data_IF_684853255909
#
_entry.id   IF_684853255909
#
_cell.length_a   1.000
_cell.length_b   1.000
_cell.length_c   1.000
_cell.angle_alpha   90.00
_cell.angle_beta   90.00
_cell.angle_gamma   90.00
#
_symmetry.space_group_name_H-M   'P 1'
#
loop_
_entity.id
_entity.type
_entity.pdbx_description
1 polymer ?
#
# COMPACT_ATOMS: atom_id res chain seq x y z
N UNK A 1 1.44 -73.62 17.58
CA UNK A 1 2.52 -73.01 16.83
C UNK A 1 3.17 -73.95 17.17
N UNK A 2 4.00 -74.88 16.44
CA UNK A 2 5.36 -76.16 16.74
C UNK A 2 6.38 -75.27 16.77
N UNK A 3 7.32 -74.75 17.79
CA UNK A 3 8.59 -74.99 18.30
C UNK A 3 9.45 -74.41 17.06
N UNK A 4 9.15 -75.30 16.09
CA UNK A 4 9.90 -75.00 14.79
C UNK A 4 9.80 -74.03 14.18
N UNK A 5 7.93 -73.57 14.28
CA UNK A 5 7.74 -72.15 13.43
C UNK A 5 8.22 -70.99 14.47
N UNK A 6 8.32 -70.81 15.44
CA UNK A 6 8.88 -69.69 16.32
C UNK A 6 10.06 -69.87 16.14
N UNK A 7 11.18 -70.29 16.11
CA UNK A 7 12.83 -70.09 15.13
C UNK A 7 12.73 -69.79 14.20
N UNK A 8 12.32 -70.43 13.39
CA UNK A 8 11.80 -69.38 11.50
C UNK A 8 11.71 -68.36 11.55
N UNK A 9 10.40 -68.13 12.29
CA UNK A 9 10.00 -66.49 13.11
C UNK A 9 10.77 -65.27 13.35
N UNK A 10 11.52 -66.26 13.94
CA UNK A 10 12.66 -65.07 15.21
C UNK A 10 14.21 -65.10 14.50
N UNK A 11 14.42 -66.00 13.29
CA UNK A 11 15.21 -65.89 12.35
C UNK A 11 14.98 -64.81 11.21
N UNK A 12 13.69 -64.92 10.65
CA UNK A 12 13.18 -63.70 9.71
C UNK A 12 13.10 -62.78 10.43
N UNK A 13 12.68 -62.37 11.63
CA UNK A 13 12.89 -60.76 12.44
C UNK A 13 13.98 -60.09 12.15
N UNK A 14 15.43 -61.26 12.58
CA UNK A 14 16.48 -60.72 13.03
C UNK A 14 17.14 -60.48 11.65
N UNK A 15 16.78 -61.16 10.60
CA UNK A 15 17.47 -60.60 9.11
C UNK A 15 16.53 -59.39 8.49
N UNK A 16 15.20 -59.20 9.06
CA UNK A 16 14.62 -58.32 8.09
C UNK A 16 15.42 -56.90 8.95
N UNK A 17 15.05 -56.94 10.52
CA UNK A 17 16.08 -56.05 11.68
C UNK A 17 17.26 -56.13 11.38
N UNK A 18 18.02 -56.57 10.74
CA UNK A 18 19.89 -56.53 10.14
C UNK A 18 19.75 -55.48 9.14
N UNK A 19 18.79 -56.24 8.21
CA UNK A 19 18.77 -55.66 6.50
C UNK A 19 18.04 -54.02 7.00
N UNK A 20 17.15 -53.82 7.66
CA UNK A 20 16.61 -52.57 8.11
C UNK A 20 17.56 -51.83 8.57
N UNK A 21 18.55 -52.03 9.74
CA UNK A 21 19.61 -51.38 10.43
C UNK A 21 20.67 -51.20 9.09
N UNK A 22 21.06 -52.35 8.35
CA UNK A 22 22.29 -51.96 7.30
C UNK A 22 21.50 -50.90 6.37
N UNK A 23 20.22 -50.64 6.51
CA UNK A 23 19.73 -49.48 4.68
C UNK A 23 19.39 -48.64 5.36
N UNK A 24 19.60 -48.01 6.66
CA UNK A 24 19.08 -46.91 7.32
C UNK A 24 20.28 -46.35 8.34
N UNK A 25 21.26 -47.27 8.63
CA UNK A 25 22.63 -46.99 8.83
C UNK A 25 24.09 -46.91 7.73
N UNK A 26 23.59 -47.17 6.59
CA UNK A 26 24.60 -46.69 5.65
C UNK A 26 23.91 -45.17 4.81
N UNK A 27 23.00 -44.77 5.22
CA UNK A 27 22.15 -43.69 4.72
C UNK A 27 22.20 -42.21 5.58
N UNK A 28 23.57 -42.62 6.65
CA UNK A 28 24.29 -40.83 7.37
C UNK A 28 25.20 -40.82 6.38
N UNK A 29 25.11 -40.05 5.16
CA UNK A 29 25.68 -38.99 5.11
C UNK A 29 26.15 -38.07 5.68
N UNK A 30 26.99 -37.99 6.52
CA UNK A 30 27.29 -36.62 6.84
C UNK A 30 27.76 -35.19 6.24
N UNK A 31 26.83 -35.36 5.29
CA UNK A 31 26.88 -34.24 4.83
C UNK A 31 26.79 -32.93 5.89
N UNK A 32 27.91 -32.09 6.25
CA UNK A 32 28.17 -31.05 7.03
C UNK A 32 26.40 -30.27 7.07
N UNK A 33 25.48 -30.29 7.97
CA UNK A 33 24.04 -29.82 7.46
C UNK A 33 24.11 -28.44 7.23
N UNK A 34 24.41 -27.75 6.65
CA UNK A 34 24.23 -26.14 6.68
C UNK A 34 23.43 -25.57 6.87
N UNK A 35 22.08 -26.10 7.36
CA UNK A 35 20.66 -25.74 7.11
C UNK A 35 20.72 -25.04 8.89
N UNK A 36 20.52 -24.15 9.27
CA UNK A 36 20.69 -22.97 10.56
C UNK A 36 21.48 -22.50 10.68
N UNK A 37 22.57 -22.41 9.74
CA UNK A 37 23.94 -21.62 9.73
C UNK A 37 23.07 -20.18 9.39
N UNK A 38 24.04 -19.07 9.60
CA UNK A 38 23.67 -17.58 9.72
C UNK A 38 24.31 -17.55 7.72
N UNK A 39 23.54 -16.50 6.86
CA UNK A 39 23.99 -16.78 5.92
C UNK A 39 25.03 -15.64 5.11
N UNK A 40 24.75 -14.54 6.51
CA UNK A 40 26.07 -13.35 6.24
C UNK A 40 26.74 -13.34 7.40
N UNK A 41 27.79 -12.95 7.22
CA UNK A 41 29.13 -12.88 8.35
C UNK A 41 28.22 -11.75 9.80
N UNK A 42 28.65 -11.93 10.71
CA UNK A 42 27.97 -10.95 12.22
C UNK A 42 28.81 -9.19 11.29
N UNK A 43 27.48 -8.72 11.71
CA UNK A 43 28.04 -7.30 11.29
C UNK A 43 26.49 -6.16 12.39
N UNK A 44 27.15 -5.11 12.97
CA UNK A 44 26.53 -4.57 13.74
C UNK A 44 25.46 -3.51 12.70
N UNK A 45 24.07 -3.28 13.04
CA UNK A 45 23.09 -2.65 12.06
C UNK A 45 23.79 -1.37 12.02
N UNK A 46 24.32 -0.87 13.56
CA UNK A 46 24.61 0.57 13.55
C UNK A 46 26.14 0.76 12.92
N UNK A 47 26.29 -0.28 12.49
CA UNK A 47 27.87 0.52 11.42
C UNK A 47 27.15 0.30 10.16
N UNK A 48 26.42 -0.21 9.84
CA UNK A 48 25.96 0.09 8.43
C UNK A 48 25.36 1.37 7.74
N UNK A 49 26.23 2.24 7.12
CA UNK A 49 26.29 3.58 6.57
C UNK A 49 25.51 3.50 5.29
N UNK A 50 25.59 2.77 4.49
CA UNK A 50 25.70 2.34 2.74
C UNK A 50 24.94 0.75 2.54
N UNK A 51 23.91 1.22 1.78
CA UNK A 51 22.99 -0.05 1.35
C UNK A 51 22.66 -0.26 0.30
N UNK A 52 23.35 -0.73 -0.78
CA UNK A 52 23.48 -0.85 -2.14
C UNK A 52 23.02 -2.30 -3.09
N UNK A 53 21.43 -2.32 -3.52
CA UNK A 53 20.98 -3.46 -4.38
C UNK A 53 21.17 -2.91 -5.63
N UNK A 54 21.40 -4.22 -6.02
CA UNK A 54 22.52 -4.44 -7.62
C UNK A 54 21.61 -5.21 -7.99
N UNK A 55 21.01 -5.26 -9.44
CA UNK A 55 20.59 -6.00 -10.13
C UNK A 55 19.68 -5.82 -11.79
N UNK A 56 18.62 -6.66 -11.80
CA UNK A 56 18.55 -5.77 -12.83
C UNK A 56 17.37 -4.19 -12.91
N UNK A 57 17.72 -3.97 -11.41
CA UNK A 57 17.16 -2.43 -10.87
C UNK A 57 18.04 -1.94 -9.78
N UNK A 58 18.45 -0.52 -9.92
CA UNK A 58 19.60 -0.62 -8.88
C UNK A 58 18.92 0.42 -7.96
N UNK A 59 19.15 0.16 -6.45
CA UNK A 59 18.64 1.13 -5.39
C UNK A 59 19.86 1.28 -4.78
N UNK A 60 20.41 2.71 -4.21
CA UNK A 60 21.12 2.72 -3.00
C UNK A 60 20.99 3.85 -2.06
N UNK A 61 21.12 3.56 -1.13
CA UNK A 61 20.66 4.31 0.21
C UNK A 61 21.72 4.32 1.17
N UNK A 62 22.11 5.81 1.70
CA UNK A 62 23.24 6.36 2.25
C UNK A 62 22.81 6.42 3.65
N UNK A 63 23.67 6.80 4.89
CA UNK A 63 23.60 7.70 5.73
C UNK A 63 24.14 8.86 5.65
N UNK A 64 23.15 10.20 5.92
CA UNK A 64 23.73 11.52 5.99
C UNK A 64 23.69 12.04 7.61
N UNK A 65 23.87 13.41 7.74
CA UNK A 65 24.14 14.17 8.80
C UNK A 65 22.19 14.07 9.06
N UNK A 66 21.70 14.15 8.11
CA UNK A 66 20.00 14.84 7.54
C UNK A 66 19.25 13.79 7.95
N UNK A 67 19.85 12.51 8.54
CA UNK A 67 19.46 10.77 8.44
C UNK A 67 19.54 9.85 6.79
N UNK A 68 18.54 9.06 7.12
CA UNK A 68 18.91 8.20 5.80
C UNK A 68 17.88 8.81 4.49
N UNK A 69 18.78 8.56 3.27
CA UNK A 69 18.15 9.02 1.79
C UNK A 69 18.55 7.76 0.89
N UNK A 70 17.66 8.19 -0.04
CA UNK A 70 17.04 6.97 -1.23
C UNK A 70 18.11 8.12 -2.33
N UNK A 71 19.55 7.40 -2.73
CA UNK A 71 20.37 8.34 -3.52
C UNK A 71 19.73 8.31 -5.11
N UNK A 72 19.35 6.95 -5.65
CA UNK A 72 18.44 6.74 -6.60
C UNK A 72 17.20 7.20 -7.22
N UNK A 73 16.75 7.87 -5.58
CA UNK A 73 15.57 9.18 -5.68
C UNK A 73 16.27 10.29 -5.26
N UNK A 74 17.37 11.03 -6.16
CA UNK A 74 17.87 12.64 -6.10
C UNK A 74 17.97 12.50 -4.16
N UNK A 75 18.64 11.81 -3.47
CA UNK A 75 18.59 11.96 -2.17
C UNK A 75 17.20 12.16 -0.81
N UNK A 76 15.96 11.52 -1.64
CA UNK A 76 14.77 11.67 -1.11
C UNK A 76 15.21 11.03 0.03
N UNK A 77 14.29 11.37 1.36
CA UNK A 77 14.50 10.77 2.40
C UNK A 77 13.89 9.27 2.48
N UNK A 78 15.01 8.49 3.06
CA UNK A 78 14.40 7.08 3.52
C UNK A 78 13.84 7.16 5.07
N UNK A 79 12.75 5.92 4.85
CA UNK A 79 12.08 5.64 5.93
C UNK A 79 13.13 4.43 6.60
N UNK A 80 13.85 5.29 7.85
CA UNK A 80 14.56 4.52 8.71
C UNK A 80 13.85 3.29 9.73
N UNK A 81 13.16 3.44 9.94
CA UNK A 81 12.40 1.95 10.34
C UNK A 81 12.32 0.84 9.19
N UNK A 82 11.49 1.11 8.05
CA UNK A 82 11.79 0.02 6.87
C UNK A 82 13.66 -0.45 6.94
N UNK A 83 14.50 0.59 6.88
CA UNK A 83 15.87 -0.21 6.76
C UNK A 83 16.63 -0.63 7.71
N UNK A 84 15.88 -0.17 9.09
CA UNK A 84 16.41 -1.23 10.39
C UNK A 84 15.98 -2.80 10.44
N UNK A 85 14.32 -2.82 10.12
CA UNK A 85 13.92 -4.19 9.93
C UNK A 85 14.31 -4.85 8.76
N UNK A 86 14.29 -4.08 7.63
CA UNK A 86 15.57 -5.29 6.59
C UNK A 86 16.72 -5.62 7.16
N UNK A 87 17.30 -4.39 7.70
CA UNK A 87 18.64 -5.03 8.23
C UNK A 87 18.75 -6.08 9.32
N UNK A 88 17.87 -5.89 10.08
CA UNK A 88 17.51 -6.95 10.91
C UNK A 88 17.31 -8.38 10.16
N UNK A 89 16.20 -8.69 9.12
CA UNK A 89 15.79 -9.58 9.01
C UNK A 89 17.29 -9.88 8.11
N UNK A 90 18.47 -9.26 7.60
CA UNK A 90 19.28 -9.70 6.78
C UNK A 90 20.15 -10.68 7.56
N UNK A 91 20.53 -9.92 9.00
CA UNK A 91 21.14 -10.04 10.20
C UNK A 91 20.93 -11.74 11.07
N UNK A 92 19.69 -11.73 10.73
CA UNK A 92 19.44 -13.04 11.13
C UNK A 92 18.96 -14.36 10.17
N UNK A 93 19.10 -14.00 9.14
CA UNK A 93 18.78 -14.57 8.20
C UNK A 93 19.80 -16.22 7.75
N UNK A 94 18.90 -17.26 8.02
CA UNK A 94 19.36 -18.42 7.77
C UNK A 94 19.05 -19.52 6.93
N UNK A 95 20.06 -20.13 6.83
CA UNK A 95 19.81 -21.77 5.67
C UNK A 95 18.67 -22.14 6.13
N UNK A 96 17.51 -22.15 5.66
CA UNK A 96 16.75 -22.94 5.75
C UNK A 96 16.39 -24.12 5.42
N UNK A 97 16.98 -24.52 4.28
CA UNK A 97 17.12 -25.59 3.38
C UNK A 97 18.41 -25.58 1.96
N UNK A 98 18.81 -26.60 1.45
CA UNK A 98 19.23 -26.61 0.42
C UNK A 98 18.62 -26.41 -0.67
N UNK A 99 18.90 -25.66 -1.91
CA UNK A 99 18.27 -25.77 -2.82
C UNK A 99 19.18 -26.88 -3.93
N UNK A 100 19.35 -27.78 -3.60
CA UNK A 100 20.00 -28.77 -4.77
C UNK A 100 19.27 -28.51 -6.06
N UNK A 101 20.03 -28.03 -7.12
CA UNK A 101 19.48 -28.15 -8.51
C UNK A 101 18.86 -26.94 -8.78
N UNK A 102 19.11 -25.69 -8.02
CA UNK A 102 18.50 -24.92 -8.34
C UNK A 102 19.41 -23.84 -9.04
N UNK A 103 19.31 -23.11 -10.01
CA UNK A 103 20.35 -22.77 -10.78
C UNK A 103 19.78 -20.70 -10.17
N UNK A 104 20.96 -19.93 -9.56
CA UNK A 104 20.43 -19.17 -9.30
C UNK A 104 21.78 -17.92 -10.48
N UNK A 105 20.86 -17.51 -11.58
CA UNK A 105 22.20 -16.80 -12.76
C UNK A 105 21.92 -15.64 -13.20
N UNK A 106 21.28 -14.69 -12.19
CA UNK A 106 20.90 -13.12 -12.34
C UNK A 106 20.75 -12.42 -11.04
N UNK A 107 21.39 -12.79 -10.08
CA UNK A 107 21.18 -12.41 -8.71
C UNK A 107 21.01 -10.96 -8.24
N UNK A 108 20.59 -10.62 -7.55
CA UNK A 108 20.11 -9.24 -7.07
C UNK A 108 21.18 -9.67 -5.75
N UNK A 109 22.35 -8.17 -5.85
CA UNK A 109 23.27 -8.45 -5.43
C UNK A 109 22.83 -7.61 -4.15
N UNK A 110 22.89 -7.45 -2.37
CA UNK A 110 23.03 -6.80 -1.90
C UNK A 110 23.90 -6.36 -1.02
N UNK A 111 24.98 -5.53 -1.09
CA UNK A 111 25.95 -5.04 -0.24
C UNK A 111 25.76 -4.29 1.25
N UNK A 112 26.51 -4.50 1.95
CA UNK A 112 26.14 -3.55 2.98
C UNK A 112 27.35 -2.93 3.24
N UNK A 113 27.92 -1.54 3.74
CA UNK A 113 28.80 -0.87 3.75
C UNK A 113 28.69 0.10 4.97
N UNK A 114 30.04 0.46 5.29
CA UNK A 114 30.72 1.71 6.96
C UNK A 114 30.21 2.69 6.07
N UNK A 115 30.34 3.81 7.14
CA UNK A 115 30.45 5.17 6.60
C UNK A 115 32.24 5.31 5.70
N UNK A 116 33.03 4.62 5.96
CA UNK A 116 34.08 4.40 5.27
C UNK A 116 34.08 3.60 3.70
N UNK A 117 33.19 3.25 3.66
CA UNK A 117 32.94 2.73 2.01
C UNK A 117 32.97 0.78 2.62
N UNK A 118 33.82 0.64 3.68
CA UNK A 118 34.35 -1.04 3.59
C UNK A 118 33.16 -1.89 3.51
N UNK A 119 33.01 -2.67 3.33
CA UNK A 119 32.13 -4.53 2.74
C UNK A 119 32.08 -4.86 4.11
N UNK A 120 30.93 -4.75 4.99
CA UNK A 120 30.54 -5.28 6.15
C UNK A 120 30.16 -6.55 5.74
N UNK A 121 29.04 -6.55 4.72
CA UNK A 121 28.23 -7.48 4.23
C UNK A 121 27.82 -7.77 2.70
N UNK A 122 27.77 -9.28 2.40
CA UNK A 122 27.01 -9.15 0.89
C UNK A 122 26.31 -10.29 0.93
N UNK A 123 25.33 -10.39 0.29
CA UNK A 123 24.41 -11.77 -0.17
C UNK A 123 23.82 -11.66 -1.56
N UNK A 124 23.93 -12.42 -2.04
CA UNK A 124 23.53 -12.81 -3.83
C UNK A 124 22.35 -13.51 -3.46
N UNK A 125 20.99 -12.59 -4.20
CA UNK A 125 19.52 -12.98 -3.61
C UNK A 125 19.10 -13.72 -5.26
N UNK A 126 18.05 -14.76 -5.58
CA UNK A 126 17.77 -15.12 -6.41
C UNK A 126 15.98 -15.00 -6.38
N UNK A 127 15.39 -15.91 -6.65
CA UNK A 127 14.36 -15.50 -7.52
C UNK A 127 13.25 -16.32 -6.27
N UNK A 128 12.53 -15.57 -5.55
CA UNK A 128 11.53 -15.89 -4.55
C UNK A 128 10.46 -16.80 -4.82
N UNK A 129 10.45 -17.94 -3.73
CA UNK A 129 10.10 -18.73 -3.34
C UNK A 129 8.52 -19.14 -3.06
N UNK A 130 7.36 -19.29 -3.98
CA UNK A 130 6.34 -19.30 -4.06
C UNK A 130 5.47 -21.00 -3.41
N UNK A 131 4.99 -20.66 -2.35
CA UNK A 131 4.65 -21.89 -1.66
C UNK A 131 2.75 -21.94 -2.47
N UNK A 132 2.77 -23.24 -2.80
CA UNK A 132 1.54 -23.49 -3.65
C UNK A 132 0.30 -23.27 -2.62
N UNK A 133 -0.57 -22.94 -2.59
CA UNK A 133 -1.96 -22.71 -1.98
C UNK A 133 -2.60 -24.21 -1.32
N UNK A 134 -3.25 -24.16 -0.39
CA UNK A 134 -3.40 -25.58 0.22
C UNK A 134 -4.77 -25.32 0.54
N UNK A 135 -5.88 -26.26 0.31
CA UNK A 135 -7.21 -26.40 0.94
C UNK A 135 -8.44 -25.59 -0.08
N UNK A 136 -8.99 -25.08 0.52
CA UNK A 136 -10.05 -24.41 -0.11
C UNK A 136 -9.40 -23.02 -1.10
N UNK A 137 -8.12 -22.73 -0.96
CA UNK A 137 -7.89 -21.67 -1.54
C UNK A 137 -7.00 -22.06 -2.95
N UNK A 138 -6.43 -23.57 -3.12
CA UNK A 138 -6.27 -23.93 -4.16
C UNK A 138 -7.32 -24.55 -5.29
N UNK A 139 -8.64 -24.56 -4.38
CA UNK A 139 -10.05 -25.19 -5.45
C UNK A 139 -10.32 -23.56 -5.94
N UNK A 140 -10.12 -22.25 -5.65
CA UNK A 140 -10.44 -21.04 -6.20
C UNK A 140 -9.32 -20.63 -7.34
N UNK A 141 -8.30 -21.14 -7.48
CA UNK A 141 -7.73 -20.70 -8.67
C UNK A 141 -6.09 -19.73 -7.96
N UNK A 142 -6.20 -19.62 -7.10
CA UNK A 142 -5.42 -18.76 -6.24
C UNK A 142 -3.76 -19.44 -6.36
N UNK A 143 -3.11 -17.75 -6.94
CA UNK A 143 -1.76 -18.31 -7.16
C UNK A 143 -1.07 -18.35 -5.70
N UNK A 144 0.20 -19.28 -6.20
CA UNK A 144 1.17 -18.94 -4.40
C UNK A 144 1.06 -17.90 -4.24
N UNK A 145 1.53 -18.02 -2.77
CA UNK A 145 2.15 -16.84 -2.25
C UNK A 145 3.70 -16.56 -1.72
N UNK A 146 4.46 -15.42 -1.61
CA UNK A 146 6.14 -15.74 -1.00
C UNK A 146 6.29 -16.28 0.08
N UNK A 147 6.73 -17.07 0.12
CA UNK A 147 7.13 -18.13 1.77
C UNK A 147 8.97 -17.97 2.28
N UNK A 148 9.75 -17.68 1.10
CA UNK A 148 11.02 -17.72 0.73
C UNK A 148 11.38 -17.38 0.02
N UNK A 149 12.99 -17.06 -0.21
CA UNK A 149 13.77 -16.71 -1.04
C UNK A 149 14.75 -17.72 -1.40
N UNK A 150 15.28 -17.91 -2.84
CA UNK A 150 16.67 -18.58 -2.95
C UNK A 150 17.72 -17.36 -3.01
N UNK A 151 19.33 -18.02 -2.26
CA UNK A 151 20.19 -16.93 -2.04
C UNK A 151 21.31 -17.75 -2.31
N UNK A 152 22.31 -17.32 -2.48
CA UNK A 152 23.59 -18.24 -2.28
C UNK A 152 24.08 -18.16 -1.24
N UNK A 153 24.43 -18.96 -0.54
CA UNK A 153 25.18 -19.51 0.57
C UNK A 153 26.69 -19.37 0.17
N UNK A 154 27.57 -18.89 1.08
CA UNK A 154 28.88 -19.05 0.63
C UNK A 154 28.84 -17.99 -0.88
N UNK A 155 28.10 -17.34 -1.82
CA UNK A 155 28.74 -17.22 -2.99
C UNK A 155 28.31 -17.89 -4.21
N UNK A 156 27.86 -19.44 -3.24
CA UNK A 156 28.18 -20.28 -4.53
C UNK A 156 27.05 -21.62 -3.97
N UNK A 157 26.44 -21.74 -2.81
CA UNK A 157 25.61 -22.78 -2.97
C UNK A 157 24.09 -22.56 -2.67
N UNK A 158 23.38 -22.96 -3.86
CA UNK A 158 22.51 -22.37 -3.96
C UNK A 158 21.31 -22.90 -2.65
N UNK A 159 20.58 -22.06 -1.43
CA UNK A 159 19.59 -22.72 -0.79
C UNK A 159 18.29 -21.53 -0.34
N UNK A 160 17.65 -21.95 0.40
CA UNK A 160 16.18 -21.65 0.50
C UNK A 160 16.31 -21.12 2.19
N UNK A 161 16.17 -19.42 2.18
CA UNK A 161 15.64 -19.37 3.12
C UNK A 161 14.26 -18.93 3.46
N UNK A 162 13.65 -18.72 4.51
CA UNK A 162 12.27 -18.55 4.68
C UNK A 162 11.51 -17.32 4.78
N UNK A 163 12.17 -16.19 4.47
CA UNK A 163 11.97 -14.78 4.60
C UNK A 163 12.05 -14.65 2.78
N UNK A 164 10.85 -13.49 2.50
CA UNK A 164 10.88 -13.36 0.99
C UNK A 164 11.60 -11.89 0.69
N UNK A 165 12.34 -11.32 1.73
CA UNK A 165 13.36 -10.52 1.42
C UNK A 165 12.73 -9.51 0.67
N UNK A 166 11.23 -8.75 0.36
CA UNK A 166 10.86 -8.45 -1.30
C UNK A 166 11.52 -6.66 -1.01
N UNK A 167 11.60 -6.15 -0.15
CA UNK A 167 12.12 -4.85 -0.18
C UNK A 167 13.34 -5.23 -1.27
N UNK A 168 14.01 -5.98 -0.82
CA UNK A 168 15.17 -5.85 -1.83
C UNK A 168 15.25 -6.07 -3.31
N UNK A 169 13.97 -6.21 -4.10
CA UNK A 169 13.83 -6.48 -5.33
C UNK A 169 14.84 -4.86 -6.24
N UNK A 170 15.02 -4.39 -5.67
CA UNK A 170 15.41 -2.82 -6.42
C UNK A 170 14.08 -1.67 -6.82
N UNK A 171 13.23 -1.81 -5.65
CA UNK A 171 12.11 -0.88 -6.18
C UNK A 171 12.32 0.01 -4.79
N UNK A 172 13.05 1.63 -5.40
CA UNK A 172 13.56 2.57 -4.40
C UNK A 172 12.31 2.99 -3.27
N UNK A 173 10.64 2.65 -3.75
CA UNK A 173 9.80 2.93 -3.02
C UNK A 173 9.51 2.33 -1.78
N UNK A 174 10.30 1.22 -2.08
CA UNK A 174 10.13 -0.04 -0.71
C UNK A 174 11.02 0.73 0.91
N UNK A 175 11.65 1.85 0.72
CA UNK A 175 12.83 2.27 1.51
C UNK A 175 11.77 4.01 1.92
N UNK A 176 11.26 3.97 1.11
CA UNK A 176 10.92 5.39 1.71
C UNK A 176 9.09 5.31 2.16
N UNK A 177 8.64 6.33 2.78
CA UNK A 177 7.41 6.73 3.21
C UNK A 177 6.75 7.53 1.46
N UNK A 178 5.79 7.10 0.77
CA UNK A 178 5.31 7.27 0.17
C UNK A 178 3.96 7.97 -0.30
N UNK A 179 3.67 8.34 1.61
CA UNK A 179 2.53 9.61 1.78
C UNK A 179 2.85 10.56 1.84
N UNK A 180 2.28 11.72 0.77
CA UNK A 180 2.70 13.14 0.38
C UNK A 180 2.11 13.73 1.72
N UNK A 181 0.75 13.08 1.81
CA UNK A 181 -0.32 14.18 2.62
C UNK A 181 -1.83 13.11 3.10
N UNK A 182 -1.96 12.99 4.43
CA UNK A 182 -2.98 12.53 4.63
C UNK A 182 -4.15 13.60 5.66
N UNK A 183 -4.84 14.21 4.66
CA UNK A 183 -5.64 15.80 5.27
C UNK A 183 -7.14 14.77 5.38
N UNK A 184 -7.50 14.78 6.57
CA UNK A 184 -8.70 14.17 7.01
C UNK A 184 -9.82 14.82 6.04
N UNK A 185 -10.33 14.68 5.51
CA UNK A 185 -11.55 14.67 4.54
C UNK A 185 -12.85 15.66 5.13
N UNK A 186 -13.40 15.44 6.34
CA UNK A 186 -14.39 16.34 6.88
C UNK A 186 -13.48 17.64 7.91
N UNK A 187 -12.63 17.82 7.21
CA UNK A 187 -11.75 18.90 8.20
C UNK A 187 -11.71 20.13 6.56
N UNK A 188 -11.77 19.91 5.31
CA UNK A 188 -12.19 20.36 4.19
C UNK A 188 -12.89 21.37 4.45
N UNK A 189 -13.20 22.60 4.91
CA UNK A 189 -13.84 23.53 4.55
C UNK A 189 -14.61 24.28 3.21
N UNK A 190 -13.03 24.25 2.08
CA UNK A 190 -13.76 25.35 0.96
C UNK A 190 -12.35 24.50 0.33
N UNK A 191 -12.82 24.29 -1.20
CA UNK A 191 -11.76 24.31 -2.43
C UNK A 191 -11.85 24.91 -3.37
N UNK A 192 -11.21 25.13 -3.82
CA UNK A 192 -10.46 26.04 -5.10
C UNK A 192 -10.28 25.47 -6.39
N UNK A 193 -10.28 25.34 -7.73
CA UNK A 193 -9.59 24.68 -8.81
C UNK A 193 -9.64 25.96 -9.77
N UNK A 194 -8.48 26.59 -10.00
CA UNK A 194 -7.83 27.10 -10.75
C UNK A 194 -6.94 26.92 -11.69
N UNK A 195 -7.15 27.11 -13.51
CA UNK A 195 -6.64 26.97 -14.29
C UNK A 195 -6.89 27.85 -15.55
N UNK A 196 -5.82 28.25 -16.28
CA UNK A 196 -5.60 29.24 -16.89
C UNK A 196 -6.55 30.97 -16.63
N UNK A 197 -7.26 31.09 -16.84
CA UNK A 197 -8.17 32.26 -16.88
C UNK A 197 -9.50 31.55 -16.20
N UNK A 198 -9.98 30.63 -15.90
CA UNK A 198 -10.76 29.54 -14.77
C UNK A 198 -10.68 29.47 -13.50
N UNK A 199 -11.40 29.77 -12.22
CA UNK A 199 -11.69 29.82 -11.15
C UNK A 199 -13.01 28.81 -10.96
N UNK A 200 -12.63 27.77 -10.09
CA UNK A 200 -13.57 26.98 -10.06
C UNK A 200 -13.94 27.51 -8.15
N UNK A 201 -14.59 27.71 -7.52
CA UNK A 201 -14.72 27.94 -6.07
C UNK A 201 -16.25 26.96 -5.25
N UNK A 202 -15.83 25.92 -4.03
CA UNK A 202 -16.96 25.43 -3.62
C UNK A 202 -16.45 25.44 -2.28
N UNK A 203 -17.70 25.60 -1.42
CA UNK A 203 -17.76 25.92 0.15
C UNK A 203 -18.41 24.96 0.74
N UNK A 204 -18.00 24.50 1.71
CA UNK A 204 -18.88 23.31 2.60
C UNK A 204 -19.67 24.21 3.58
N UNK A 205 -21.12 23.54 3.42
CA UNK A 205 -22.13 24.42 4.51
C UNK A 205 -23.21 23.68 5.07
N UNK A 206 -23.53 23.43 6.18
CA UNK A 206 -24.15 22.23 6.81
C UNK A 206 -23.25 20.89 6.43
N UNK A 207 -22.49 20.27 6.04
CA UNK A 207 -21.80 19.36 5.91
C UNK A 207 -22.05 18.97 3.70
N UNK A 208 -22.48 19.74 3.13
CA UNK A 208 -23.31 19.83 1.81
C UNK A 208 -22.31 20.82 1.18
N UNK A 209 -21.54 20.17 0.18
CA UNK A 209 -20.92 21.32 -1.01
C UNK A 209 -22.02 22.31 -1.54
N UNK A 210 -21.07 23.32 -1.27
CA UNK A 210 -21.65 24.70 -2.40
C UNK A 210 -20.94 25.31 -3.25
N UNK A 211 -21.41 25.31 -4.93
CA UNK A 211 -20.52 25.58 -6.27
C UNK A 211 -20.94 27.20 -6.50
N UNK A 212 -20.22 28.17 -5.92
CA UNK A 212 -20.09 29.61 -6.36
C UNK A 212 -20.77 29.66 -7.88
N UNK A 213 -22.03 30.81 -7.70
CA UNK A 213 -22.10 31.03 -9.52
C UNK A 213 -22.46 30.09 -10.45
N UNK A 214 -23.50 29.15 -9.71
CA UNK A 214 -24.49 28.42 -10.38
C UNK A 214 -25.63 29.41 -11.04
N UNK A 215 -25.90 28.79 -12.67
CA UNK A 215 -26.91 29.49 -13.12
C UNK A 215 -27.92 28.98 -12.56
N UNK A 216 -29.14 29.66 -12.92
CA UNK A 216 -30.89 29.28 -12.78
C UNK A 216 -31.24 27.71 -12.86
N UNK A 217 -30.67 26.93 -14.00
CA UNK A 217 -30.78 25.85 -14.73
C UNK A 217 -29.88 24.80 -14.31
N UNK A 218 -28.39 25.41 -13.80
CA UNK A 218 -27.53 24.47 -12.96
C UNK A 218 -27.61 24.14 -11.64
N UNK A 219 -26.99 22.89 -11.19
CA UNK A 219 -26.80 22.11 -10.25
C UNK A 219 -25.82 21.66 -10.16
N UNK A 220 -24.81 21.59 -8.91
CA UNK A 220 -23.93 20.81 -8.23
C UNK A 220 -24.34 19.21 -8.61
N UNK A 221 -23.68 18.31 -9.27
CA UNK A 221 -23.87 17.30 -9.30
C UNK A 221 -23.29 16.84 -8.07
N UNK A 222 -23.85 16.27 -7.37
CA UNK A 222 -23.36 15.48 -6.07
C UNK A 222 -22.40 14.56 -6.29
N UNK A 223 -22.60 13.71 -7.36
CA UNK A 223 -22.24 12.35 -7.38
C UNK A 223 -20.96 12.50 -7.92
N UNK A 224 -20.11 13.75 -7.83
CA UNK A 224 -18.95 14.07 -8.25
C UNK A 224 -18.04 15.54 -6.83
N UNK A 225 -18.53 15.11 -6.24
CA UNK A 225 -18.36 15.94 -4.64
C UNK A 225 -17.08 14.77 -3.79
N UNK A 226 -17.25 13.68 -3.94
CA UNK A 226 -16.73 12.47 -3.19
C UNK A 226 -15.08 12.81 -3.41
N UNK A 227 -14.70 13.25 -4.31
CA UNK A 227 -12.97 13.56 -4.25
C UNK A 227 -12.26 15.21 -4.25
N UNK A 228 -13.71 15.87 -4.26
CA UNK A 228 -13.19 17.33 -3.60
C UNK A 228 -12.83 17.63 -2.47
N UNK A 229 -13.14 17.05 -1.13
CA UNK A 229 -12.23 16.93 0.19
C UNK A 229 -11.31 15.74 0.13
N UNK A 230 -11.43 14.69 -0.42
CA UNK A 230 -10.57 13.54 -0.64
C UNK A 230 -9.51 13.39 -0.93
N UNK A 231 -9.14 14.32 -1.93
CA UNK A 231 -7.70 14.66 -2.43
C UNK A 231 -6.74 14.29 -2.32
N UNK A 232 -6.71 15.19 -0.81
CA UNK A 232 -5.49 15.10 -0.16
C UNK A 232 -5.09 14.09 1.05
N UNK A 233 -6.19 13.26 0.93
CA UNK A 233 -6.23 12.27 1.90
C UNK A 233 -5.37 11.32 2.23
N UNK A 234 -5.13 10.87 0.87
CA UNK A 234 -4.51 9.27 0.43
C UNK A 234 -3.91 9.94 -0.75
N UNK A 235 -2.93 10.90 -0.52
CA UNK A 235 -1.93 11.25 -1.90
C UNK A 235 -0.64 10.79 -1.35
N UNK A 236 -0.33 9.83 -2.68
CA UNK A 236 0.80 8.65 -2.68
C UNK A 236 1.44 9.48 -3.81
N UNK A 237 3.06 9.32 -3.35
CA UNK A 237 3.77 9.48 -5.03
C UNK A 237 3.91 8.25 -5.41
N UNK A 238 4.36 7.95 -6.85
CA UNK A 238 4.88 7.40 -7.68
C UNK A 238 6.64 7.13 -7.94
N UNK A 239 7.38 8.28 -7.34
CA UNK A 239 8.22 9.20 -8.14
C UNK A 239 8.09 10.31 -7.41
N UNK A 240 9.76 10.53 -8.07
CA UNK A 240 10.45 11.99 -7.53
C UNK A 240 11.30 12.81 -8.82
N UNK A 241 10.94 13.88 -9.11
CA UNK A 241 11.54 14.23 -10.15
C UNK A 241 13.15 14.58 -9.82
N UNK A 242 14.37 14.55 -10.84
CA UNK A 242 15.51 15.13 -11.13
C UNK A 242 14.90 16.90 -10.33
N UNK A 243 15.47 16.78 -9.24
CA UNK A 243 15.98 18.61 -8.68
C UNK A 243 16.66 19.36 -9.56
N UNK A 244 17.64 19.27 -11.00
CA UNK A 244 18.06 19.65 -12.19
C UNK A 244 16.76 20.30 -12.69
N UNK A 245 15.77 19.77 -13.09
CA UNK A 245 14.57 20.34 -14.12
C UNK A 245 13.80 21.28 -13.41
N UNK A 246 13.51 22.30 -14.97
CA UNK A 246 13.07 23.54 -14.22
C UNK A 246 11.75 23.25 -14.36
N UNK A 247 11.07 24.36 -13.52
CA UNK A 247 9.20 24.07 -13.83
C UNK A 247 8.27 24.05 -14.54
N UNK A 248 9.49 25.25 -16.29
CA UNK A 248 8.72 24.49 -17.05
C UNK A 248 9.42 23.18 -18.11
N UNK A 249 10.34 22.66 -18.06
CA UNK A 249 9.98 20.96 -18.24
C UNK A 249 9.57 20.47 -18.02
N UNK A 250 9.01 20.62 -16.24
CA UNK A 250 8.18 19.73 -15.47
C UNK A 250 6.99 19.74 -16.10
N UNK A 251 6.51 21.08 -16.73
CA UNK A 251 4.96 21.63 -17.41
C UNK A 251 4.37 22.05 -16.44
N UNK A 252 4.66 22.96 -15.35
CA UNK A 252 3.57 23.99 -14.42
C UNK A 252 3.44 24.68 -14.96
N UNK A 253 3.85 25.65 -16.19
CA UNK A 253 2.96 26.83 -16.75
C UNK A 253 1.84 26.86 -17.17
N UNK A 254 1.25 25.04 -17.61
CA UNK A 254 0.04 25.86 -18.20
C UNK A 254 -1.22 24.60 -17.42
N UNK A 255 -0.42 24.31 -15.35
CA UNK A 255 -0.88 22.85 -14.49
C UNK A 255 -2.14 23.63 -14.56
N UNK A 256 -2.68 22.78 -13.70
CA UNK A 256 -4.16 23.35 -12.33
C UNK A 256 -3.24 23.52 -11.30
N UNK A 257 -4.15 24.45 -10.14
CA UNK A 257 -4.15 24.82 -8.87
C UNK A 257 -5.25 24.68 -8.63
N UNK A 258 -4.92 23.31 -7.50
CA UNK A 258 -5.80 23.27 -6.30
C UNK A 258 -5.38 23.95 -4.94
N UNK A 259 -6.41 24.44 -4.27
CA UNK A 259 -6.10 24.66 -2.93
C UNK A 259 -7.04 25.00 -2.33
N UNK A 260 -6.50 23.30 -1.19
CA UNK A 260 -8.09 22.73 0.19
C UNK A 260 -7.75 24.17 1.20
N UNK A 261 -8.97 24.50 1.63
CA UNK A 261 -8.49 25.34 3.00
C UNK A 261 -9.99 24.64 3.81
N UNK A 262 -8.83 23.97 5.28
CA UNK A 262 -8.95 23.55 6.45
C UNK A 262 -10.20 24.50 7.27
N UNK A 263 -11.25 23.55 8.16
CA UNK A 263 -11.82 24.15 8.87
C UNK A 263 -10.87 25.25 10.46
N UNK A 264 -9.26 24.28 10.47
CA UNK A 264 -8.66 24.98 11.71
C UNK A 264 -8.05 26.38 10.76
N UNK A 265 -7.97 26.91 9.96
CA UNK A 265 -7.08 27.50 8.68
C UNK A 265 -5.89 27.49 8.04
N UNK A 266 -5.76 25.73 7.85
CA UNK A 266 -4.97 25.45 7.30
C UNK A 266 -5.29 25.46 5.48
N UNK A 267 -4.42 25.92 5.08
CA UNK A 267 -4.25 25.82 3.49
C UNK A 267 -3.55 25.11 2.80
N UNK A 268 -4.09 24.08 1.95
CA UNK A 268 -3.23 23.21 1.55
C UNK A 268 -3.16 23.40 -0.27
N UNK A 269 -2.00 23.89 -0.92
CA UNK A 269 -2.03 24.26 -2.46
C UNK A 269 -1.47 23.01 -3.52
N UNK A 270 -2.24 22.46 -4.10
CA UNK A 270 -1.46 21.29 -4.90
C UNK A 270 -1.31 21.99 -6.63
N UNK A 271 -0.34 22.02 -6.64
CA UNK A 271 -0.36 22.57 -8.40
C UNK A 271 0.15 21.38 -9.50
N UNK A 272 -0.82 21.14 -10.29
CA UNK A 272 -0.11 19.76 -11.20
C UNK A 272 0.91 20.37 -12.73
N UNK A 273 1.40 19.50 -12.96
CA UNK A 273 2.49 19.68 -14.27
C UNK A 273 2.13 18.93 -15.11
N UNK A 274 2.96 19.02 -16.01
CA UNK A 274 2.90 17.47 -17.23
C UNK A 274 2.94 16.40 -17.00
N UNK A 275 2.83 15.46 -18.06
CA UNK A 275 2.81 14.12 -17.87
C UNK A 275 4.71 13.52 -17.28
N UNK A 276 4.82 13.12 -16.37
CA UNK A 276 5.95 11.80 -15.86
C UNK A 276 6.58 10.87 -16.28
N UNK A 277 6.25 9.65 -15.93
CA UNK A 277 6.55 8.36 -16.20
C UNK A 277 5.72 7.90 -16.50
N UNK A 278 5.39 7.20 -18.06
CA UNK A 278 3.93 6.51 -18.42
C UNK A 278 2.85 7.85 -18.31
N UNK A 279 2.00 7.47 -17.82
CA UNK A 279 0.51 8.40 -17.69
C UNK A 279 0.54 9.22 -16.30
N UNK A 280 1.43 8.94 -15.73
CA UNK A 280 1.94 9.85 -14.42
C UNK A 280 1.91 11.27 -14.98
N UNK A 281 1.67 12.17 -13.76
CA UNK A 281 2.23 13.51 -13.63
C UNK A 281 2.29 14.14 -12.81
N UNK A 282 3.47 15.38 -12.97
CA UNK A 282 4.05 15.98 -11.77
C UNK A 282 3.24 16.99 -10.96
N UNK A 283 3.71 17.21 -9.42
CA UNK A 283 2.66 17.49 -8.61
C UNK A 283 3.88 18.32 -7.35
N UNK A 284 3.81 19.22 -7.26
CA UNK A 284 4.26 19.98 -6.24
C UNK A 284 3.04 20.47 -4.83
N UNK A 285 3.36 19.77 -3.61
CA UNK A 285 2.05 20.10 -2.59
C UNK A 285 2.93 21.56 -1.74
N UNK A 286 2.16 22.24 -1.32
CA UNK A 286 2.26 23.45 0.05
C UNK A 286 1.45 23.70 1.04
N UNK A 287 2.21 24.02 2.16
CA UNK A 287 0.98 24.32 2.85
C UNK A 287 0.88 25.73 3.43
N UNK A 288 0.08 26.52 4.10
CA UNK A 288 0.18 28.20 4.60
C UNK A 288 -0.83 27.83 5.83
N UNK A 289 -0.92 28.44 6.57
CA UNK A 289 -1.89 29.30 7.90
C UNK A 289 -2.24 30.33 7.93
N UNK A 290 -3.78 30.61 7.48
CA UNK A 290 -4.66 31.51 8.47
C UNK A 290 -5.48 31.84 9.33
N UNK A 291 -5.06 32.53 10.61
CA UNK A 291 -5.70 32.41 11.61
C UNK A 291 -6.81 32.17 11.36
N UNK A 292 -8.09 31.31 12.01
CA UNK A 292 -9.32 31.67 12.01
C UNK A 292 -9.60 32.08 13.40
N UNK A 293 -9.22 31.73 14.47
CA UNK A 293 -9.77 31.68 16.06
C UNK A 293 -8.34 32.60 16.58
N UNK A 294 -8.41 33.18 17.89
CA UNK A 294 -8.49 34.14 19.27
C UNK A 294 -7.18 33.16 19.68
N UNK A 295 -7.25 31.65 19.61
CA UNK A 295 -6.25 30.85 20.63
C UNK A 295 -5.02 31.28 19.44
N UNK A 296 -3.85 31.90 20.37
CA UNK A 296 -2.58 32.21 19.66
C UNK A 296 -1.69 31.05 19.96
N UNK A 297 -1.55 30.19 21.15
CA UNK A 297 -1.10 29.00 21.30
C UNK A 297 -1.17 28.01 20.42
N UNK A 298 -2.84 27.76 20.16
CA UNK A 298 -3.42 26.58 18.86
C UNK A 298 -2.90 27.66 17.32
N UNK A 299 -3.20 28.26 17.09
CA UNK A 299 -2.09 29.21 15.95
C UNK A 299 -0.85 28.92 15.43
N UNK A 300 -0.09 29.36 16.93
CA UNK A 300 1.40 29.07 16.57
C UNK A 300 1.74 27.75 16.40
N UNK A 301 0.74 26.67 16.59
CA UNK A 301 1.40 25.03 16.49
C UNK A 301 1.02 24.60 15.24
N UNK A 302 -0.46 25.44 14.35
CA UNK A 302 -0.50 25.37 13.25
C UNK A 302 0.14 25.83 11.94
N UNK A 303 0.70 26.92 12.84
CA UNK A 303 1.63 27.64 11.41
C UNK A 303 2.82 27.03 11.56
N UNK A 304 3.42 26.24 12.90
CA UNK A 304 4.65 25.66 12.68
C UNK A 304 4.49 24.21 11.78
N UNK A 305 3.33 23.30 12.10
CA UNK A 305 2.86 22.06 11.21
C UNK A 305 3.21 22.66 9.60
N UNK A 306 2.75 23.99 9.20
CA UNK A 306 2.49 23.85 7.75
C UNK A 306 4.08 24.21 7.65
N UNK A 307 4.53 24.99 8.76
CA UNK A 307 6.57 25.11 8.15
C UNK A 307 7.09 23.48 8.08
N UNK A 308 6.75 22.67 9.24
CA UNK A 308 7.38 21.69 8.79
C UNK A 308 7.12 20.85 7.81
N UNK A 309 5.21 20.65 7.34
CA UNK A 309 5.29 20.21 6.00
C UNK A 309 6.07 20.46 4.83
N UNK A 310 6.21 22.25 4.33
CA UNK A 310 6.85 22.76 3.36
C UNK A 310 8.53 22.30 3.82
N UNK A 311 9.18 22.06 4.96
CA UNK A 311 10.36 21.69 4.89
C UNK A 311 10.49 20.16 4.69
N UNK A 312 10.10 19.36 4.72
CA UNK A 312 9.48 17.92 4.59
C UNK A 312 9.33 17.60 3.12
N UNK A 313 8.17 18.42 2.86
CA UNK A 313 7.37 17.95 1.52
C UNK A 313 7.37 19.22 0.02
N UNK A 314 7.34 20.51 0.80
CA UNK A 314 7.33 21.60 -0.13
C UNK A 314 8.49 21.50 -1.05
N UNK A 315 9.51 21.21 -0.76
CA UNK A 315 10.67 21.33 -1.31
C UNK A 315 11.16 20.09 -2.76
N UNK A 316 10.13 19.15 -2.59
CA UNK A 316 10.09 18.23 -3.76
C UNK A 316 8.72 18.42 -4.98
N UNK A 317 9.43 17.94 -5.75
CA UNK A 317 8.07 17.67 -6.99
C UNK A 317 8.04 16.28 -7.01
N UNK A 318 7.23 15.52 -7.45
CA UNK A 318 6.86 14.78 -7.15
C UNK A 318 6.20 14.29 -8.45
N UNK A 319 6.43 12.57 -8.92
CA UNK A 319 5.28 12.16 -9.52
C UNK A 319 3.93 11.91 -8.65
N UNK A 320 2.73 11.39 -9.31
CA UNK A 320 1.48 11.10 -8.99
C UNK A 320 0.90 10.54 -9.81
N UNK A 321 -0.16 9.30 -9.59
CA UNK A 321 -0.92 8.44 -10.22
C UNK A 321 -2.05 9.67 -11.62
N UNK A 322 -2.11 9.50 -12.66
CA UNK A 322 -3.03 10.17 -13.15
C UNK A 322 -4.71 10.52 -12.43
N UNK A 323 -4.69 9.06 -12.49
CA UNK A 323 -5.90 9.53 -10.89
C UNK A 323 -5.90 9.98 -10.28
N UNK A 324 -4.66 10.17 -9.60
CA UNK A 324 -4.80 11.25 -8.13
C UNK A 324 -4.85 12.76 -8.47
N UNK A 325 -3.90 12.79 -9.70
CA UNK A 325 -3.59 14.19 -10.30
C UNK A 325 -4.60 15.09 -11.31
N UNK A 326 -5.92 14.50 -11.35
CA UNK A 326 -6.97 14.66 -11.84
C UNK A 326 -7.64 14.77 -10.56
N UNK A 327 -7.68 15.10 -9.70
CA UNK A 327 -8.28 15.53 -8.46
C UNK A 327 -7.95 16.66 -8.31
N UNK A 328 -6.97 17.02 -8.71
CA UNK A 328 -6.58 18.15 -8.40
C UNK A 328 -6.62 19.12 -9.73
N UNK A 329 -7.21 18.94 -10.79
CA UNK A 329 -7.69 19.66 -11.82
C UNK A 329 -9.12 19.67 -12.81
N UNK A 330 -10.32 19.52 -11.79
CA UNK A 330 -11.47 19.81 -12.04
C UNK A 330 -12.04 20.91 -12.58
N UNK A 331 -12.52 21.34 -13.76
CA UNK A 331 -13.24 22.43 -14.33
C UNK A 331 -14.35 22.14 -14.00
N UNK A 332 -15.34 23.68 -14.04
CA UNK A 332 -16.61 23.50 -13.87
C UNK A 332 -17.78 22.75 -14.26
N UNK A 333 -17.58 22.47 -15.79
CA UNK A 333 -18.21 21.27 -16.56
C UNK A 333 -18.19 20.12 -15.81
N UNK A 334 -17.57 20.02 -15.39
CA UNK A 334 -16.93 18.22 -14.48
C UNK A 334 -17.91 18.20 -12.93
N UNK A 335 -18.39 19.20 -12.67
CA UNK A 335 -19.11 19.62 -11.46
C UNK A 335 -20.53 19.98 -11.54
N UNK A 336 -20.93 20.26 -12.69
CA UNK A 336 -22.28 20.91 -13.12
C UNK A 336 -23.42 20.02 -13.73
N UNK A 337 -24.53 20.16 -13.33
CA UNK A 337 -25.35 19.51 -14.39
C UNK A 337 -26.59 19.94 -14.38
N UNK A 338 -27.52 19.63 -15.31
CA UNK A 338 -28.37 20.84 -15.88
C UNK A 338 -29.97 20.28 -14.40
N UNK A 339 -30.24 21.20 -14.01
CA UNK A 339 -31.22 21.09 -12.64
C UNK A 339 -32.30 20.16 -13.52
N UNK A 340 -32.47 19.43 -13.01
CA UNK A 340 -33.75 18.43 -13.45
C UNK A 340 -35.59 19.33 -13.37
N UNK A 341 -35.98 20.09 -13.79
CA UNK A 341 -37.04 20.21 -14.11
C UNK A 341 -38.19 19.40 -13.13
N UNK A 342 -39.07 20.01 -12.01
CA UNK A 342 -40.06 19.01 -11.29
C UNK A 342 -40.55 18.40 -12.31
N UNK A 343 -40.70 17.07 -12.85
CA UNK A 343 -42.21 16.28 -13.39
C UNK A 343 -43.02 16.68 -12.95
N UNK A 344 -44.26 17.97 -13.91
CA UNK A 344 -44.99 17.86 -13.33
C UNK A 344 -46.29 16.86 -13.34
N UNK A 345 -46.29 16.42 -12.25
CA UNK A 345 -47.12 15.21 -12.34
C UNK A 345 -48.55 15.31 -12.61
N UNK A 346 -48.80 14.34 -13.28
CA UNK A 346 -50.57 14.18 -14.11
C UNK A 346 -51.20 14.18 -12.69
N UNK A 347 -51.54 15.17 -11.99
CA UNK A 347 -52.84 15.47 -11.20
C UNK A 347 -54.01 16.10 -11.93
N UNK A 348 -54.15 15.36 -13.45
CA UNK A 348 -55.15 15.62 -14.07
C UNK A 348 -56.04 14.28 -14.66
N UNK A 349 -55.78 13.19 -13.49
CA UNK A 349 -56.48 12.17 -13.74
C UNK A 349 -56.98 11.37 -12.81
N UNK A 350 -57.70 11.99 -11.89
CA UNK A 350 -58.74 11.84 -10.39
C UNK A 350 -60.40 12.84 -10.82
N UNK A 351 -60.64 12.86 -11.58
CA UNK A 351 -62.01 12.98 -11.63
C UNK A 351 -63.13 12.07 -12.62
N UNK A 352 -63.32 11.65 -12.49
CA UNK A 352 -64.99 10.59 -12.92
C UNK A 352 -64.78 8.83 -12.66
N UNK A 353 -64.98 8.72 -10.96
CA UNK A 353 -65.56 7.55 -11.06
C UNK A 353 -66.86 7.76 -10.01
N UNK A 354 -67.96 8.35 -10.35
CA UNK A 354 -69.15 8.35 -9.50
C UNK A 354 -69.43 6.36 -8.88
N UNK A 355 -69.70 6.77 -7.60
CA UNK A 355 -70.41 6.24 -6.40
C UNK A 355 -71.50 4.80 -7.03
N UNK A 356 -70.92 3.40 -6.83
CA UNK A 356 -71.97 2.59 -6.57
C UNK A 356 -71.45 1.81 -5.05
N UNK A 357 -72.59 1.33 -4.91
CA UNK A 357 -72.80 1.25 -3.13
C UNK A 357 -72.54 -0.26 -2.71
N UNK A 358 -72.13 -0.61 -1.82
CA UNK A 358 -71.61 -1.90 -1.33
C UNK A 358 -72.49 -3.32 -1.58
N UNK A 359 -72.24 -4.29 -2.22
CA UNK A 359 -72.77 -5.27 -1.47
C UNK A 359 -71.89 -6.57 -0.31
N UNK A 360 -72.39 -6.79 0.53
CA UNK A 360 -71.82 -8.08 1.62
C UNK A 360 -71.66 -9.49 1.12
N UNK A 361 -70.45 -10.03 1.67
CA UNK A 361 -70.26 -11.39 1.63
C UNK A 361 -69.10 -11.70 1.64
N UNK A 362 -68.76 -12.45 2.78
CA UNK A 362 -68.54 -13.63 3.70
C UNK A 362 -66.81 -13.64 3.71
N UNK A 363 -66.90 -14.10 5.06
CA UNK A 363 -66.04 -14.31 6.06
C UNK A 363 -65.62 -15.91 5.32
N UNK A 364 -64.18 -15.99 5.42
CA UNK A 364 -64.08 -17.77 6.10
C UNK A 364 -62.64 -17.33 6.87
N UNK A 365 -62.53 -18.15 8.28
CA UNK A 365 -61.61 -19.04 8.68
C UNK A 365 -60.01 -18.65 8.66
N UNK A 366 -59.58 -18.46 10.23
CA UNK A 366 -58.45 -18.85 10.67
C UNK A 366 -57.75 -20.05 10.50
N UNK A 367 -56.36 -19.70 10.03
CA UNK A 367 -55.41 -20.74 10.48
C UNK A 367 -54.42 -20.47 11.01
N UNK A 368 -54.28 -21.69 12.20
CA UNK A 368 -53.02 -21.26 13.48
C UNK A 368 -51.85 -21.01 12.13
N UNK A 369 -50.62 -20.76 12.85
CA UNK A 369 -49.40 -20.60 12.78
C UNK A 369 -48.46 -20.66 13.99
N UNK A 370 -47.94 -21.81 14.00
CA UNK A 370 -47.55 -22.63 15.61
C UNK A 370 -45.78 -21.37 15.58
N UNK A 371 -45.61 -21.08 16.98
CA UNK A 371 -44.90 -20.33 17.76
C UNK A 371 -43.65 -21.83 17.76
N UNK A 372 -42.48 -21.21 17.06
CA UNK A 372 -41.13 -22.06 17.41
C UNK A 372 -40.17 -21.14 18.29
N UNK A 373 -40.17 -21.54 19.50
CA UNK A 373 -39.19 -20.83 20.87
C UNK A 373 -37.71 -21.29 20.01
N UNK A 374 -36.74 -20.57 20.99
CA UNK A 374 -35.53 -20.40 20.41
C UNK A 374 -34.77 -21.30 21.62
N UNK A 375 -33.89 -22.28 21.31
CA UNK A 375 -32.71 -23.37 22.03
C UNK A 375 -31.88 -22.60 22.85
N UNK A 376 -31.78 -22.60 23.84
CA UNK A 376 -30.65 -22.08 24.88
C UNK A 376 -29.42 -23.08 24.25
N UNK A 377 -27.95 -22.50 24.11
CA UNK A 377 -27.01 -22.92 24.12
C UNK A 377 -26.35 -23.58 25.57
N UNK A 378 -25.34 -24.65 26.32
CA UNK A 378 -24.92 -24.80 27.24
C UNK A 378 -23.25 -24.82 27.10
N UNK A 379 -23.13 -23.60 27.97
CA UNK A 379 -21.94 -23.24 28.67
C UNK A 379 -20.97 -24.91 29.34
N UNK A 380 -19.80 -24.88 28.59
CA UNK A 380 -18.81 -26.01 29.27
C UNK A 380 -17.20 -25.34 29.20
N UNK A 381 -16.76 -25.16 30.07
CA UNK A 381 -15.89 -25.38 31.15
C UNK A 381 -14.31 -25.15 30.91
#
# INVERSE_FOLDING_TARGET
MTSKNLVILSAVAVVLGGVAYWTTAGKKMKTPSVVGKKILPAFAVSDVARVEIGGAKKVALAATDAGWTVETLYGYPADVAKIRENLLKLQDLKVGQLATGKAITSPTVVALKDAKGAALASVALGDTHMAKPKGQMAQFGGGGYPDGRYVLFDGKTPVLVKDALEAFDGDPKKWIDTRICAVTASDVAAVTYAKGKETVKLTRKDGKWDLAGLGPKEELDTSKTYSLDSALSYLDLTGVADPKLTEAELGFATGAVYTATLKNGTVYTAKTGGTATGSDRWLKVSAAFTPVGTNATENAKLEQAAKDFNAKAGKWTYSVSSYSADNFAKARKDLVKAKEEPKKDDAAKKADVKTAEPKKADAPKKAESKKAEPKKEPAKK
#
